data_IF_381978017470
#
_entry.id   IF_381978017470
#
_cell.length_a   1.000
_cell.length_b   1.000
_cell.length_c   1.000
_cell.angle_alpha   90.00
_cell.angle_beta   90.00
_cell.angle_gamma   90.00
#
_symmetry.space_group_name_H-M   'P 1'
#
loop_
_entity.id
_entity.type
_entity.pdbx_description
1 polymer ?
#
# COMPACT_ATOMS: atom_id res chain seq x y z
N UNK A 1 29.85 -1.71 -16.00
CA UNK A 1 29.97 -2.94 -15.13
C UNK A 1 28.86 -3.79 -15.68
N UNK A 2 28.37 -4.61 -16.58
CA UNK A 2 27.29 -5.45 -16.42
C UNK A 2 27.23 -6.17 -15.28
N UNK A 3 26.10 -5.72 -14.00
CA UNK A 3 25.54 -7.08 -13.03
C UNK A 3 24.85 -7.61 -13.44
N UNK A 4 25.65 -9.34 -13.33
CA UNK A 4 24.90 -10.37 -13.54
C UNK A 4 23.31 -10.26 -12.64
N UNK A 5 23.59 -9.92 -11.45
CA UNK A 5 21.78 -9.65 -11.38
C UNK A 5 20.81 -8.75 -11.76
N UNK A 6 21.42 -7.74 -12.42
CA UNK A 6 20.44 -6.93 -12.95
C UNK A 6 20.03 -7.69 -14.50
N UNK A 7 20.84 -8.42 -15.33
CA UNK A 7 20.80 -8.97 -16.03
C UNK A 7 19.95 -10.54 -15.71
N UNK A 8 19.95 -10.72 -14.83
CA UNK A 8 18.73 -11.91 -14.12
C UNK A 8 17.43 -11.19 -14.16
N UNK A 9 17.45 -9.95 -13.45
CA UNK A 9 16.08 -9.28 -13.30
C UNK A 9 15.58 -9.16 -14.68
N UNK A 10 16.06 -8.53 -15.32
CA UNK A 10 15.53 -8.11 -16.72
C UNK A 10 14.78 -9.64 -17.44
N UNK A 11 15.51 -10.77 -17.26
CA UNK A 11 14.81 -12.18 -17.49
C UNK A 11 13.49 -12.33 -16.80
N UNK A 12 13.76 -12.60 -15.43
CA UNK A 12 12.37 -12.50 -14.69
C UNK A 12 11.37 -11.73 -14.25
N UNK A 13 11.66 -10.17 -14.96
CA UNK A 13 10.37 -8.88 -15.39
C UNK A 13 10.04 -9.57 -17.00
N UNK A 14 11.06 -10.17 -17.67
CA UNK A 14 10.55 -10.63 -19.09
C UNK A 14 9.54 -11.64 -18.92
N UNK A 15 10.13 -13.01 -18.61
CA UNK A 15 9.58 -14.01 -17.91
C UNK A 15 8.35 -13.82 -17.25
N UNK A 16 8.07 -12.35 -16.49
CA UNK A 16 6.45 -12.25 -15.91
C UNK A 16 5.74 -11.49 -16.60
N UNK A 17 6.39 -10.70 -18.03
CA UNK A 17 5.75 -10.37 -18.86
C UNK A 17 4.74 -11.11 -19.90
N UNK A 18 5.85 -12.81 -20.06
CA UNK A 18 5.49 -13.49 -20.87
C UNK A 18 4.06 -13.87 -20.48
N UNK A 19 4.12 -14.70 -18.78
CA UNK A 19 2.97 -15.21 -18.34
C UNK A 19 2.02 -14.33 -18.30
N UNK A 20 2.00 -13.06 -17.88
CA UNK A 20 0.77 -11.98 -17.96
C UNK A 20 0.21 -12.13 -19.54
N UNK A 21 0.85 -11.80 -20.06
CA UNK A 21 0.09 -11.74 -22.22
C UNK A 21 -0.27 -12.96 -22.33
N UNK A 22 -0.26 -14.44 -21.09
CA UNK A 22 -0.56 -15.72 -21.84
C UNK A 22 -2.04 -15.64 -21.29
N UNK A 23 -1.94 -15.07 -20.07
CA UNK A 23 -2.87 -15.31 -18.90
C UNK A 23 -4.21 -14.00 -19.37
N UNK A 24 -3.80 -12.81 -19.96
CA UNK A 24 -4.12 -11.78 -20.46
C UNK A 24 -4.94 -12.54 -21.97
N UNK A 25 -4.55 -13.61 -22.61
CA UNK A 25 -5.19 -13.72 -23.68
C UNK A 25 -6.97 -14.77 -23.77
N UNK A 26 -6.89 -14.80 -22.07
CA UNK A 26 -8.11 -15.72 -21.52
C UNK A 26 -9.21 -14.87 -21.31
N UNK A 27 -10.50 -15.11 -21.80
CA UNK A 27 -11.23 -13.95 -21.75
C UNK A 27 -11.35 -14.10 -20.34
N UNK A 28 -11.89 -12.82 -19.54
CA UNK A 28 -12.24 -12.32 -18.29
C UNK A 28 -13.24 -13.28 -17.38
N UNK A 29 -14.20 -13.57 -18.09
CA UNK A 29 -15.58 -14.52 -17.65
C UNK A 29 -14.93 -16.14 -17.64
N UNK A 30 -13.57 -16.45 -18.21
CA UNK A 30 -13.32 -17.89 -18.88
C UNK A 30 -11.95 -17.99 -17.61
N UNK A 31 -11.35 -17.37 -17.39
CA UNK A 31 -9.82 -17.43 -16.61
C UNK A 31 -10.35 -17.64 -15.30
N UNK A 32 -9.59 -19.26 -14.92
CA UNK A 32 -10.59 -20.09 -13.25
C UNK A 32 -8.86 -19.80 -12.59
N UNK A 33 -9.19 -19.75 -11.68
CA UNK A 33 -8.17 -19.40 -9.98
C UNK A 33 -7.14 -20.39 -10.28
N UNK A 34 -6.78 -21.36 -10.82
CA UNK A 34 -5.94 -22.72 -10.80
C UNK A 34 -4.74 -21.46 -11.91
N UNK A 35 -5.37 -21.23 -12.90
CA UNK A 35 -4.72 -20.61 -13.93
C UNK A 35 -4.07 -18.89 -13.60
N UNK A 36 -4.49 -18.60 -12.70
CA UNK A 36 -4.02 -17.36 -11.77
C UNK A 36 -3.31 -17.51 -11.01
N UNK A 37 -3.19 -18.60 -10.09
CA UNK A 37 -2.26 -19.38 -9.33
C UNK A 37 -1.01 -18.94 -9.81
N UNK A 38 -0.82 -19.41 -11.14
CA UNK A 38 0.44 -19.70 -11.80
C UNK A 38 1.50 -18.58 -11.33
N UNK A 39 0.65 -17.03 -11.43
CA UNK A 39 1.25 -16.06 -10.66
C UNK A 39 2.00 -16.28 -9.32
N UNK A 40 1.14 -16.51 -8.65
CA UNK A 40 1.93 -17.06 -7.21
C UNK A 40 2.99 -18.34 -7.57
N UNK A 41 2.63 -19.35 -8.09
CA UNK A 41 3.59 -20.86 -8.49
C UNK A 41 5.21 -19.63 -8.89
N UNK A 42 4.87 -18.28 -9.65
CA UNK A 42 6.32 -17.74 -10.95
C UNK A 42 7.04 -17.21 -9.87
N UNK A 43 5.67 -16.43 -8.66
CA UNK A 43 6.61 -15.50 -7.56
C UNK A 43 7.37 -16.13 -6.72
N UNK A 44 6.52 -17.15 -6.59
CA UNK A 44 7.37 -18.07 -5.29
C UNK A 44 8.58 -18.84 -5.58
N UNK A 45 8.84 -19.18 -7.24
CA UNK A 45 10.12 -20.23 -7.84
C UNK A 45 11.06 -18.44 -7.49
N UNK A 46 10.89 -17.30 -7.89
CA UNK A 46 11.83 -16.05 -8.04
C UNK A 46 12.29 -15.52 -7.02
N UNK A 47 11.37 -15.80 -5.55
CA UNK A 47 11.78 -15.26 -4.45
C UNK A 47 13.23 -14.34 -4.23
N UNK A 48 13.97 -15.64 -4.47
CA UNK A 48 15.89 -15.48 -4.18
C UNK A 48 15.72 -14.52 -5.16
N UNK A 49 15.80 -14.23 -6.50
CA UNK A 49 16.00 -12.90 -7.27
C UNK A 49 15.62 -11.79 -6.87
N UNK A 50 14.29 -11.43 -6.11
CA UNK A 50 13.83 -10.43 -5.82
C UNK A 50 14.42 -10.18 -4.26
N UNK A 51 15.04 -11.14 -3.45
CA UNK A 51 15.81 -10.89 -2.28
C UNK A 51 16.94 -10.61 -2.40
N UNK A 52 17.62 -11.16 -3.19
CA UNK A 52 18.98 -11.16 -3.83
C UNK A 52 19.15 -9.43 -4.40
N UNK A 53 18.15 -9.09 -5.30
CA UNK A 53 17.93 -7.69 -5.78
C UNK A 53 18.09 -6.32 -4.43
N UNK A 54 17.16 -6.95 -3.33
CA UNK A 54 17.16 -5.95 -2.42
C UNK A 54 18.71 -5.78 -1.34
N UNK A 55 19.29 -7.23 -1.24
CA UNK A 55 20.45 -7.25 -0.45
C UNK A 55 21.75 -6.66 -1.10
N UNK A 56 21.38 -6.35 -2.74
CA UNK A 56 22.74 -6.29 -3.42
C UNK A 56 22.62 -4.84 -4.38
N UNK A 57 21.89 -5.05 -5.14
CA UNK A 57 21.48 -4.03 -5.85
C UNK A 57 21.02 -2.59 -5.37
N UNK A 58 19.87 -2.87 -4.42
CA UNK A 58 19.31 -1.71 -4.04
C UNK A 58 19.55 -1.49 -2.61
N UNK A 59 20.75 -2.52 -1.91
CA UNK A 59 21.13 -1.99 -0.74
C UNK A 59 21.53 -0.83 -0.56
N UNK A 60 20.84 -0.13 1.01
CA UNK A 60 22.05 1.75 1.38
C UNK A 60 21.09 2.57 -0.06
N UNK A 61 20.63 2.46 -0.87
CA UNK A 61 19.55 3.21 -1.86
C UNK A 61 18.44 3.56 -1.49
N UNK A 62 17.71 4.53 -1.34
CA UNK A 62 16.36 4.98 -1.15
C UNK A 62 15.38 3.80 -2.06
N UNK A 63 14.86 3.67 -1.60
CA UNK A 63 14.13 2.31 -2.74
C UNK A 63 12.40 2.77 -2.41
N UNK A 64 11.12 3.62 -3.15
CA UNK A 64 10.23 3.59 -2.79
C UNK A 64 9.16 2.67 -3.49
N UNK A 65 8.47 2.06 -2.88
CA UNK A 65 7.34 0.87 -3.14
C UNK A 65 6.12 1.76 -3.44
N UNK A 66 5.83 1.54 -4.85
CA UNK A 66 4.38 2.22 -5.08
C UNK A 66 3.25 1.02 -4.60
N UNK A 67 2.42 1.16 -3.37
CA UNK A 67 1.80 0.20 -2.70
C UNK A 67 0.68 0.69 -1.86
N UNK A 68 0.22 -0.17 -1.05
CA UNK A 68 -1.71 0.04 -0.97
C UNK A 68 -2.16 0.41 -2.09
N UNK A 69 -2.11 0.20 -3.21
CA UNK A 69 -2.99 0.82 -4.29
C UNK A 69 -3.26 -0.77 -5.29
N UNK A 70 -4.94 -0.44 -5.40
CA UNK A 70 -4.62 -1.57 -6.56
C UNK A 70 -4.36 -1.67 -8.07
N UNK A 71 -3.81 -0.69 -8.04
CA UNK A 71 -3.49 -0.34 -9.69
C UNK A 71 -2.62 1.43 -9.69
N UNK A 72 -1.11 0.59 -10.82
CA UNK A 72 -0.79 2.32 -11.00
C UNK A 72 -0.95 2.61 -12.49
N UNK A 73 -1.52 3.31 -12.85
CA UNK A 73 -2.30 3.83 -14.28
C UNK A 73 -0.80 4.57 -14.47
N UNK A 74 -0.51 3.84 -16.32
CA UNK A 74 0.78 4.49 -16.85
C UNK A 74 0.05 5.28 -17.34
N UNK A 75 -1.43 5.97 -18.14
CA UNK A 75 -1.81 7.16 -18.06
C UNK A 75 -1.91 8.10 -17.28
N UNK A 76 -2.12 7.86 -15.99
CA UNK A 76 -1.93 8.81 -14.43
C UNK A 76 -0.89 9.52 -14.63
N UNK A 77 -0.46 10.68 -14.84
CA UNK A 77 0.67 11.88 -15.10
C UNK A 77 1.00 11.80 -13.37
N UNK A 78 -0.02 12.21 -12.62
CA UNK A 78 -0.02 12.80 -11.56
C UNK A 78 1.08 11.91 -10.58
N UNK A 79 1.09 10.40 -11.16
CA UNK A 79 1.54 9.40 -10.33
C UNK A 79 3.17 9.32 -10.72
N UNK A 80 3.26 10.41 -11.37
CA UNK A 80 4.50 10.70 -11.70
C UNK A 80 5.97 11.13 -10.70
N UNK A 81 4.45 12.09 -9.81
CA UNK A 81 5.43 12.82 -8.04
C UNK A 81 6.56 11.56 -8.06
N UNK A 82 5.91 10.21 -8.02
CA UNK A 82 6.58 8.82 -7.29
C UNK A 82 8.54 9.04 -7.79
N UNK A 83 8.51 9.50 -8.90
CA UNK A 83 9.71 9.35 -9.46
C UNK A 83 10.51 10.52 -9.59
N UNK A 84 9.59 11.51 -8.55
CA UNK A 84 11.06 12.38 -7.74
C UNK A 84 11.97 11.71 -6.85
N UNK A 85 11.29 10.73 -6.07
CA UNK A 85 12.79 10.33 -5.27
C UNK A 85 12.89 9.48 -5.22
N UNK A 86 14.23 9.05 -4.57
CA UNK A 86 14.72 8.14 -4.56
C UNK A 86 15.66 7.16 -5.88
N UNK A 87 16.31 6.27 -5.36
CA UNK A 87 16.98 5.55 -6.54
C UNK A 87 16.92 4.60 -7.18
N UNK A 88 15.40 4.32 -6.82
CA UNK A 88 14.64 2.87 -7.23
C UNK A 88 13.32 2.71 -7.24
N UNK A 89 12.68 2.32 -7.94
CA UNK A 89 11.14 2.71 -7.81
C UNK A 89 10.45 1.04 -8.10
N UNK A 90 9.88 0.35 -7.15
CA UNK A 90 8.97 -0.58 -7.29
C UNK A 90 7.39 -0.86 -6.98
N UNK A 91 6.73 -0.88 -8.05
CA UNK A 91 5.43 -1.16 -8.14
C UNK A 91 5.46 -2.91 -7.00
N UNK A 92 4.52 -2.62 -6.09
CA UNK A 92 3.80 -3.92 -5.20
C UNK A 92 2.96 -4.99 -5.80
N UNK A 93 2.99 -5.81 -6.59
CA UNK A 93 2.13 -6.30 -7.32
C UNK A 93 1.02 -6.73 -6.07
N UNK A 94 -0.22 -6.53 -6.47
CA UNK A 94 -1.13 -7.31 -5.63
C UNK A 94 -2.06 -8.12 -5.98
N UNK A 95 -1.90 -8.89 -7.18
CA UNK A 95 -2.41 -9.77 -7.44
C UNK A 95 -2.45 -11.10 -6.41
N UNK A 96 -0.62 -11.32 -6.08
CA UNK A 96 -0.65 -12.34 -4.90
C UNK A 96 -1.78 -12.57 -4.16
N UNK A 97 -1.69 -11.36 -3.64
CA UNK A 97 -2.39 -10.98 -2.04
C UNK A 97 -4.08 -10.65 -2.71
N UNK A 98 -4.40 -10.39 -3.52
CA UNK A 98 -5.80 -10.71 -3.72
C UNK A 98 -5.91 -12.28 -4.19
N UNK A 99 -5.22 -13.16 -4.38
CA UNK A 99 -5.58 -14.39 -4.57
C UNK A 99 -5.23 -15.18 -3.31
N UNK A 100 -4.79 -14.96 -2.23
CA UNK A 100 -4.93 -15.49 -0.89
C UNK A 100 -6.09 -15.14 -0.24
N UNK A 101 -7.06 -13.61 -0.68
CA UNK A 101 -7.88 -13.57 -0.10
C UNK A 101 -9.13 -14.56 -0.76
N UNK A 102 -9.07 -14.65 -2.26
CA UNK A 102 -10.20 -15.37 -2.55
C UNK A 102 -10.32 -16.96 -2.33
N UNK A 103 -9.26 -17.26 -1.75
CA UNK A 103 -9.85 -18.77 -1.19
C UNK A 103 -10.32 -19.02 -0.25
N UNK A 104 -10.93 -19.71 -0.24
CA UNK A 104 -12.50 -20.39 1.04
C UNK A 104 -13.56 -18.78 0.50
N UNK A 105 -13.79 -18.07 -0.25
CA UNK A 105 -14.48 -17.52 -0.48
C UNK A 105 -15.62 -18.06 -1.33
N UNK A 106 -17.08 -17.92 -0.82
CA UNK A 106 -17.95 -18.57 -1.70
C UNK A 106 -19.21 -17.82 -1.78
N UNK A 107 -18.93 -16.41 -2.01
CA UNK A 107 -19.57 -15.48 -2.36
C UNK A 107 -19.44 -15.27 -3.95
N UNK A 108 -20.24 -15.84 -4.45
CA UNK A 108 -20.44 -15.57 -6.19
C UNK A 108 -20.10 -14.26 -7.03
N UNK A 109 -20.75 -12.97 -6.13
CA UNK A 109 -20.68 -11.54 -7.14
C UNK A 109 -19.33 -11.33 -6.46
N UNK A 110 -18.80 -11.55 -5.51
CA UNK A 110 -17.48 -11.28 -4.96
C UNK A 110 -16.47 -11.49 -5.91
N UNK A 111 -16.47 -12.91 -5.71
CA UNK A 111 -15.52 -14.01 -6.88
C UNK A 111 -15.64 -13.15 -8.30
N UNK A 112 -16.69 -13.07 -8.45
CA UNK A 112 -16.46 -12.07 -10.46
C UNK A 112 -16.09 -10.95 -10.06
N UNK A 113 -16.13 -9.91 -9.03
CA UNK A 113 -15.69 -8.64 -8.81
C UNK A 113 -14.14 -9.10 -8.79
N UNK A 114 -13.64 -9.52 -7.76
CA UNK A 114 -11.99 -9.62 -7.59
C UNK A 114 -11.15 -10.14 -9.12
N UNK A 115 -11.72 -11.35 -9.87
CA UNK A 115 -11.43 -11.60 -11.11
C UNK A 115 -11.50 -10.49 -12.12
N UNK A 116 -12.80 -10.06 -12.38
CA UNK A 116 -12.48 -8.69 -12.51
C UNK A 116 -11.19 -7.81 -12.48
N UNK A 117 -10.75 -7.69 -10.96
CA UNK A 117 -10.00 -6.54 -10.57
C UNK A 117 -8.68 -7.48 -11.15
N UNK A 118 -8.67 -8.24 -10.85
CA UNK A 118 -7.49 -9.39 -10.93
C UNK A 118 -7.00 -8.90 -12.58
N UNK A 119 -8.05 -9.28 -13.52
CA UNK A 119 -7.54 -9.03 -15.03
C UNK A 119 -7.36 -8.03 -15.52
N UNK A 120 -7.90 -6.81 -14.75
CA UNK A 120 -7.51 -5.41 -15.01
C UNK A 120 -5.79 -5.36 -14.58
N UNK A 121 -5.71 -5.44 -13.47
CA UNK A 121 -4.58 -5.51 -12.73
C UNK A 121 -3.35 -6.19 -13.98
N UNK A 122 -3.67 -7.47 -14.21
CA UNK A 122 -2.76 -8.29 -15.43
C UNK A 122 -2.73 -7.36 -16.51
N UNK A 123 -3.52 -6.44 -17.03
CA UNK A 123 -3.78 -5.82 -18.33
C UNK A 123 -2.44 -4.70 -17.68
N UNK A 124 -2.69 -3.97 -16.70
CA UNK A 124 -1.81 -2.77 -16.07
C UNK A 124 -0.45 -3.02 -16.12
N UNK A 125 -0.33 -4.17 -15.37
CA UNK A 125 1.40 -5.17 -15.01
C UNK A 125 1.81 -4.93 -16.41
N UNK A 126 1.32 -5.92 -17.34
CA UNK A 126 1.58 -5.66 -18.76
C UNK A 126 1.90 -4.06 -19.21
N UNK A 127 1.35 -3.19 -19.36
CA UNK A 127 1.42 -1.54 -19.49
C UNK A 127 2.79 -1.24 -18.91
N UNK A 128 2.99 -1.57 -17.56
CA UNK A 128 3.81 -0.93 -16.28
C UNK A 128 5.31 -2.03 -17.07
N UNK A 129 5.36 -2.80 -17.62
CA UNK A 129 6.28 -3.47 -18.07
C UNK A 129 6.97 -2.95 -19.28
N UNK A 130 5.97 -2.81 -20.35
CA UNK A 130 6.77 -2.62 -21.49
C UNK A 130 6.77 -1.13 -21.67
N UNK A 131 6.21 -0.27 -21.07
CA UNK A 131 6.15 1.23 -21.23
C UNK A 131 7.34 2.00 -20.28
N UNK A 132 7.39 1.09 -18.74
CA UNK A 132 8.09 1.79 -18.08
C UNK A 132 9.58 1.04 -17.86
N UNK A 133 9.91 0.14 -18.36
CA UNK A 133 10.65 -1.18 -18.51
C UNK A 133 11.56 -1.09 -17.41
N UNK A 134 12.90 -0.32 -17.32
CA UNK A 134 13.25 0.15 -16.15
C UNK A 134 13.26 0.72 -15.14
N UNK A 135 12.37 1.60 -15.51
CA UNK A 135 12.09 2.84 -14.44
C UNK A 135 11.27 2.47 -13.31
N UNK A 136 10.25 1.30 -13.72
CA UNK A 136 9.36 0.90 -12.78
C UNK A 136 9.34 -0.86 -12.51
N UNK A 137 10.13 -1.06 -11.47
CA UNK A 137 10.40 -3.09 -11.56
C UNK A 137 8.95 -3.25 -10.68
N UNK A 138 8.55 -4.32 -11.19
CA UNK A 138 7.09 -5.07 -10.49
C UNK A 138 7.73 -6.32 -9.69
N UNK A 139 7.36 -6.43 -8.37
CA UNK A 139 7.55 -7.26 -7.42
C UNK A 139 6.42 -7.51 -6.33
N UNK A 140 5.89 -8.41 -5.90
CA UNK A 140 5.48 -8.48 -5.28
C UNK A 140 5.44 -8.88 -3.60
N UNK A 141 5.68 -7.45 -3.44
CA UNK A 141 6.72 -7.39 -2.00
C UNK A 141 6.06 -7.99 -0.85
N UNK A 142 4.95 -7.71 -0.43
CA UNK A 142 4.25 -8.06 0.51
C UNK A 142 3.64 -9.62 0.98
N UNK A 143 3.36 -10.17 -0.77
CA UNK A 143 3.69 -11.53 -0.50
C UNK A 143 4.90 -12.50 -0.50
N UNK A 144 6.02 -11.62 -1.00
CA UNK A 144 7.29 -12.46 -0.76
C UNK A 144 7.68 -12.33 0.74
N UNK A 145 7.58 -11.34 1.11
CA UNK A 145 8.05 -11.18 2.75
C UNK A 145 7.24 -12.10 3.71
N UNK A 146 6.16 -11.93 3.60
CA UNK A 146 5.25 -13.32 3.75
C UNK A 146 6.21 -14.97 4.06
N UNK A 147 6.36 -14.97 2.75
CA UNK A 147 6.75 -16.63 2.32
C UNK A 147 7.94 -16.33 2.77
N UNK A 148 9.15 -15.55 3.18
CA UNK A 148 10.41 -15.69 3.17
C UNK A 148 10.41 -15.92 4.77
N UNK A 149 9.48 -14.87 5.26
CA UNK A 149 9.39 -14.69 6.87
C UNK A 149 8.35 -16.16 7.67
N UNK A 150 7.89 -16.77 7.11
CA UNK A 150 6.70 -17.81 7.35
C UNK A 150 6.12 -17.46 8.48
N UNK A 151 5.49 -16.29 8.30
CA UNK A 151 4.86 -15.50 9.58
C UNK A 151 3.24 -15.13 9.06
N UNK A 152 2.81 -15.64 8.45
CA UNK A 152 1.32 -14.83 7.78
C UNK A 152 0.15 -15.39 8.97
N UNK A 153 0.17 -16.63 9.83
CA UNK A 153 -0.45 -16.63 10.55
C UNK A 153 -0.58 -15.55 11.54
N UNK A 154 0.40 -15.38 12.19
CA UNK A 154 1.22 -13.92 13.03
C UNK A 154 0.92 -12.89 12.77
N UNK A 155 0.33 -12.52 12.01
CA UNK A 155 0.17 -11.18 10.89
C UNK A 155 -1.20 -11.24 11.63
N UNK A 156 -2.22 -12.33 10.69
CA UNK A 156 -3.45 -12.50 10.76
C UNK A 156 -3.79 -12.06 12.84
N UNK A 157 -3.20 -12.95 13.73
CA UNK A 157 -3.20 -12.96 15.01
C UNK A 157 -3.05 -11.15 15.91
N UNK A 158 -2.01 -10.79 15.15
CA UNK A 158 -1.49 -9.28 15.21
C UNK A 158 -2.82 -8.48 14.99
N UNK A 159 -3.14 -8.46 13.62
CA UNK A 159 -4.63 -7.73 13.38
C UNK A 159 -5.95 -8.00 13.95
N UNK A 160 -6.20 -9.09 14.39
CA UNK A 160 -6.99 -9.22 14.87
C UNK A 160 -7.15 -8.87 16.63
N UNK A 161 -5.77 -8.98 17.24
CA UNK A 161 -5.85 -7.90 18.30
C UNK A 161 -6.07 -6.55 18.71
N UNK A 162 -5.31 -6.42 17.85
CA UNK A 162 -5.60 -5.03 17.36
C UNK A 162 -6.70 -4.29 17.60
N UNK A 163 -7.99 -5.25 16.58
CA UNK A 163 -9.13 -4.81 16.18
C UNK A 163 -9.51 -5.16 17.60
N UNK A 164 -9.54 -6.49 18.35
CA UNK A 164 -10.65 -6.71 19.55
C UNK A 164 -10.14 -5.09 20.46
N UNK A 165 -8.98 -4.66 20.47
CA UNK A 165 -8.17 -3.84 21.39
C UNK A 165 -9.35 -2.31 21.24
N UNK A 166 -9.66 -2.03 20.15
CA UNK A 166 -10.89 -0.85 19.75
C UNK A 166 -12.16 -0.78 20.53
N UNK A 167 -11.98 -2.07 21.38
CA UNK A 167 -13.30 -2.27 22.21
C UNK A 167 -12.87 -2.34 23.90
N UNK A 168 -13.79 -2.24 24.23
CA UNK A 168 -13.72 -2.30 26.05
C UNK A 168 -13.50 -4.00 26.86
N UNK A 169 -14.56 -4.73 25.91
CA UNK A 169 -15.01 -5.74 26.18
C UNK A 169 -15.18 -7.11 25.47
N UNK A 170 -14.56 -7.33 24.47
CA UNK A 170 -14.07 -7.97 23.66
C UNK A 170 -12.34 -8.34 23.52
N UNK A 171 -12.59 -10.12 23.80
CA UNK A 171 -11.08 -10.46 23.89
C UNK A 171 -10.79 -10.88 22.68
N UNK A 172 -11.85 -11.80 21.81
CA UNK A 172 -11.54 -12.11 20.54
C UNK A 172 -12.50 -11.68 18.82
N UNK A 173 -12.11 -12.74 18.00
CA UNK A 173 -13.11 -11.59 16.73
C UNK A 173 -14.73 -13.12 16.73
N UNK A 174 -14.37 -13.82 17.27
CA UNK A 174 -15.55 -15.29 17.86
C UNK A 174 -16.81 -14.36 18.99
N UNK A 175 -16.00 -13.67 19.73
CA UNK A 175 -16.73 -12.81 21.10
C UNK A 175 -17.68 -11.83 20.00
N UNK A 176 -16.37 -10.84 19.18
CA UNK A 176 -16.95 -10.05 18.50
C UNK A 176 -17.94 -10.37 17.77
N UNK A 177 -18.53 -11.05 16.75
CA UNK A 177 -18.72 -11.38 15.84
C UNK A 177 -20.64 -12.04 16.51
N UNK A 178 -20.19 -12.13 17.72
CA UNK A 178 -21.48 -12.55 18.76
C UNK A 178 -22.49 -11.63 19.37
N UNK A 179 -21.36 -10.21 20.15
CA UNK A 179 -21.59 -9.34 20.81
C UNK A 179 -21.90 -7.93 19.43
N UNK A 180 -21.29 -8.21 18.32
CA UNK A 180 -21.41 -6.29 17.87
C UNK A 180 -21.91 -7.47 16.29
N UNK A 181 -23.61 -6.44 16.13
CA UNK A 181 -24.77 -7.22 15.32
C UNK A 181 -25.18 -6.23 14.68
N UNK A 182 -25.71 -5.43 15.66
CA UNK A 182 -25.82 -3.94 15.05
C UNK A 182 -25.29 -2.49 15.22
N UNK A 183 -26.01 -1.71 15.24
CA UNK A 183 -25.30 -0.33 14.98
C UNK A 183 -25.26 -0.11 16.94
N UNK A 184 -26.30 -0.29 17.65
CA UNK A 184 -25.96 0.09 18.86
C UNK A 184 -25.30 -0.73 19.70
N UNK A 185 -25.03 -2.15 19.21
CA UNK A 185 -23.90 -2.96 19.88
C UNK A 185 -22.90 -1.99 19.37
N UNK A 186 -22.32 -1.57 18.31
CA UNK A 186 -21.17 -1.24 17.85
C UNK A 186 -21.20 0.27 18.96
N UNK A 187 -21.79 0.77 19.24
CA UNK A 187 -21.66 2.03 19.80
C UNK A 187 -21.49 1.59 21.23
N UNK A 188 -22.17 0.47 21.92
CA UNK A 188 -21.99 0.55 23.29
C UNK A 188 -20.75 -0.29 23.66
N UNK A 189 -20.40 -0.56 22.42
CA UNK A 189 -19.43 -2.06 22.84
C UNK A 189 -17.75 -1.46 22.58
N UNK A 190 -17.93 -0.59 21.75
CA UNK A 190 -16.87 0.31 21.14
C UNK A 190 -16.14 1.10 21.99
N UNK A 191 -14.31 1.17 21.98
CA UNK A 191 -14.25 2.47 23.44
C UNK A 191 -14.06 3.85 22.57
N UNK A 192 -14.62 4.48 23.53
CA UNK A 192 -14.57 6.24 23.57
C UNK A 192 -13.60 6.57 22.78
N UNK A 193 -12.15 6.65 23.14
CA UNK A 193 -10.88 6.84 22.97
C UNK A 193 -10.38 6.60 21.56
N UNK A 194 -11.40 4.79 21.66
CA UNK A 194 -10.58 4.45 20.41
C UNK A 194 -11.61 5.41 18.77
N UNK A 195 -12.84 5.13 19.33
CA UNK A 195 -13.70 5.81 18.28
C UNK A 195 -13.13 6.82 17.64
N UNK A 196 -12.80 8.45 18.07
CA UNK A 196 -11.71 9.03 17.18
C UNK A 196 -10.73 8.95 16.39
N UNK A 197 -9.93 7.51 16.38
CA UNK A 197 -8.36 7.17 15.57
C UNK A 197 -9.00 6.77 14.41
N UNK A 198 -10.51 5.87 14.20
CA UNK A 198 -10.96 5.00 13.29
C UNK A 198 -11.31 6.05 12.42
N UNK A 199 -11.06 5.95 10.81
CA UNK A 199 -12.06 6.39 9.77
C UNK A 199 -11.80 5.50 9.08
N UNK A 200 -13.01 5.29 8.21
CA UNK A 200 -14.07 4.38 7.37
C UNK A 200 -13.46 4.53 5.68
N UNK A 201 -13.35 6.12 5.12
CA UNK A 201 -13.50 6.31 4.03
C UNK A 201 -12.70 7.83 4.14
N UNK A 202 -12.21 8.14 2.49
CA UNK A 202 -11.69 9.28 2.14
C UNK A 202 -12.95 10.51 3.02
N UNK A 203 -12.03 11.32 3.89
CA UNK A 203 -13.16 12.54 3.91
C UNK A 203 -13.87 12.28 5.21
N UNK A 204 -13.98 11.02 5.99
CA UNK A 204 -14.21 10.59 7.20
C UNK A 204 -14.06 11.76 7.81
N UNK A 205 -14.94 12.10 9.02
CA UNK A 205 -14.69 12.81 9.92
C UNK A 205 -15.16 12.43 11.30
N UNK A 206 -14.79 12.21 12.09
CA UNK A 206 -15.14 10.72 13.67
C UNK A 206 -15.60 11.93 14.53
N UNK A 207 -16.32 13.47 14.10
CA UNK A 207 -17.31 14.14 14.89
C UNK A 207 -18.68 13.62 14.78
N UNK A 208 -18.73 13.20 12.74
CA UNK A 208 -20.15 13.08 13.00
C UNK A 208 -20.97 11.50 13.16
N UNK A 209 -21.58 11.02 13.88
CA UNK A 209 -22.60 10.11 13.96
C UNK A 209 -22.14 8.79 13.46
N UNK A 210 -22.32 7.71 14.39
CA UNK A 210 -21.64 6.60 13.59
C UNK A 210 -22.50 5.94 12.19
N UNK A 211 -24.07 5.98 12.82
CA UNK A 211 -24.57 6.15 11.79
C UNK A 211 -24.63 6.58 10.44
N UNK A 212 -24.45 7.77 10.42
CA UNK A 212 -23.72 8.32 9.28
C UNK A 212 -22.61 7.99 8.41
N UNK A 213 -21.62 7.62 9.52
CA UNK A 213 -20.45 7.02 8.78
C UNK A 213 -20.76 6.11 8.40
N UNK A 214 -21.36 4.79 9.12
CA UNK A 214 -21.15 3.34 8.11
C UNK A 214 -22.09 3.50 7.11
N UNK A 215 -23.26 4.30 7.03
CA UNK A 215 -24.26 4.53 5.79
C UNK A 215 -23.34 5.10 4.36
N UNK A 216 -22.07 6.43 5.16
CA UNK A 216 -21.36 6.56 4.09
C UNK A 216 -20.57 5.86 3.57
N UNK A 217 -20.14 4.91 4.35
CA UNK A 217 -18.97 4.29 4.09
C UNK A 217 -19.67 2.90 2.89
N UNK A 218 -20.99 2.52 3.26
CA UNK A 218 -21.60 1.76 2.51
C UNK A 218 -22.36 2.54 0.80
N UNK A 219 -22.27 3.25 0.60
CA UNK A 219 -22.57 4.01 -0.55
C UNK A 219 -21.21 4.19 -1.12
N UNK A 220 -20.39 4.84 -0.39
CA UNK A 220 -18.96 4.72 -1.41
C UNK A 220 -18.68 3.31 -1.33
N UNK A 221 -18.73 2.23 -0.86
CA UNK A 221 -18.00 0.42 -1.31
C UNK A 221 -19.31 -0.61 -1.70
N UNK A 222 -19.36 -0.39 -3.09
CA UNK A 222 -20.15 -1.41 -3.65
C UNK A 222 -19.75 -2.85 -4.37
N UNK A 223 -18.34 -3.34 -3.66
CA UNK A 223 -17.72 -4.57 -3.92
C UNK A 223 -17.79 -5.71 -3.43
N UNK A 224 -18.79 -5.61 -2.10
CA UNK A 224 -19.97 -6.56 -1.48
C UNK A 224 -21.25 -6.60 -1.29
N UNK A 225 -22.17 -7.36 -1.68
CA UNK A 225 -23.75 -6.76 -1.29
C UNK A 225 -23.73 -6.91 0.10
N UNK A 226 -23.31 -5.39 0.94
CA UNK A 226 -23.71 -4.94 2.24
C UNK A 226 -25.01 -4.94 2.61
N UNK A 227 -25.73 -5.49 2.04
CA UNK A 227 -27.30 -5.88 2.63
C UNK A 227 -27.41 -7.24 2.86
N UNK A 228 -26.37 -7.83 2.84
CA UNK A 228 -26.35 -9.35 3.53
C UNK A 228 -25.48 -9.35 4.67
N UNK A 229 -24.93 -8.31 4.62
CA UNK A 229 -23.77 -8.31 5.98
C UNK A 229 -24.46 -7.50 6.89
N UNK A 230 -24.13 -7.78 8.22
CA UNK A 230 -24.53 -6.93 9.93
C UNK A 230 -23.55 -6.11 9.88
N UNK A 231 -24.27 -4.98 10.84
CA UNK A 231 -23.15 -3.39 11.07
C UNK A 231 -22.15 -4.07 10.87
N UNK A 232 -21.83 -4.74 12.12
CA UNK A 232 -20.45 -5.41 12.38
C UNK A 232 -19.43 -6.25 11.89
N UNK A 233 -20.08 -6.77 10.94
CA UNK A 233 -19.80 -7.27 9.77
C UNK A 233 -18.81 -6.40 8.70
N UNK A 234 -19.72 -5.31 8.17
CA UNK A 234 -18.99 -4.10 7.47
C UNK A 234 -18.33 -3.56 8.41
N UNK A 235 -18.23 -2.76 9.20
CA UNK A 235 -17.13 -2.39 10.34
C UNK A 235 -16.41 -3.18 10.38
N UNK A 236 -16.20 -4.59 10.64
CA UNK A 236 -15.01 -5.23 10.57
C UNK A 236 -14.52 -5.46 9.20
N UNK A 237 -15.30 -5.68 8.14
CA UNK A 237 -14.48 -5.20 6.81
C UNK A 237 -13.40 -3.76 6.80
N UNK A 238 -14.54 -3.06 6.88
CA UNK A 238 -13.57 -1.87 7.05
C UNK A 238 -12.30 -1.47 7.99
N UNK A 239 -12.34 -2.06 9.09
CA UNK A 239 -11.24 -1.37 10.08
C UNK A 239 -10.27 -2.48 10.06
N UNK A 240 -10.55 -3.71 9.94
CA UNK A 240 -9.57 -5.06 10.26
C UNK A 240 -8.72 -4.88 8.90
N UNK A 241 -9.83 -4.80 7.59
CA UNK A 241 -8.66 -5.15 6.32
C UNK A 241 -7.93 -3.89 6.59
N UNK A 242 -7.80 -2.58 6.97
CA UNK A 242 -6.91 -1.48 6.79
C UNK A 242 -5.94 -1.97 7.68
N UNK A 243 -6.55 -2.34 9.01
CA UNK A 243 -5.09 -2.79 10.19
C UNK A 243 -4.16 -4.10 9.75
N UNK A 244 -4.94 -4.87 8.61
CA UNK A 244 -4.03 -5.91 8.15
C UNK A 244 -3.06 -5.37 7.22
N UNK A 245 -3.52 -4.76 6.37
CA UNK A 245 -2.80 -3.31 5.09
C UNK A 245 -1.70 -3.38 5.32
N UNK A 246 -1.99 -3.07 6.66
CA UNK A 246 -0.88 -1.82 7.37
C UNK A 246 0.34 -2.67 8.00
N UNK A 247 -0.10 -3.81 8.47
CA UNK A 247 0.80 -4.47 9.19
C UNK A 247 1.55 -5.12 7.50
N UNK A 248 0.76 -5.73 6.72
CA UNK A 248 1.83 -6.40 5.86
C UNK A 248 2.93 -5.10 5.13
N UNK A 249 2.02 -3.79 5.15
CA UNK A 249 3.40 -2.75 4.85
C UNK A 249 4.49 -2.70 5.68
N UNK A 250 4.14 -2.81 7.20
CA UNK A 250 5.79 -3.37 7.94
C UNK A 250 6.22 -4.32 8.06
N UNK A 251 6.00 -5.06 7.57
CA UNK A 251 6.54 -6.58 6.83
C UNK A 251 7.75 -6.22 6.05
N UNK A 252 7.00 -5.60 5.17
CA UNK A 252 7.49 -5.59 3.72
C UNK A 252 8.48 -4.16 4.02
N UNK A 253 8.08 -3.18 4.47
CA UNK A 253 9.53 -2.33 4.58
C UNK A 253 10.44 -2.77 5.46
N UNK A 254 10.09 -3.74 6.53
CA UNK A 254 10.85 -4.30 7.51
C UNK A 254 12.44 -5.57 6.83
N UNK A 255 11.24 -5.82 5.82
CA UNK A 255 12.10 -6.96 5.12
C UNK A 255 12.84 -6.58 4.09
N UNK A 256 12.24 -5.35 3.31
CA UNK A 256 13.27 -4.78 2.11
C UNK A 256 13.82 -3.53 1.84
N UNK A 257 14.04 -3.37 3.37
CA UNK A 257 14.10 -1.98 3.47
C UNK A 257 13.65 -0.57 2.66
N UNK A 258 12.40 -0.90 1.96
CA UNK A 258 11.63 0.00 1.25
C UNK A 258 10.52 1.33 1.73
N UNK A 259 10.61 2.34 1.42
CA UNK A 259 9.95 3.52 1.68
C UNK A 259 8.43 3.38 0.78
N UNK A 260 7.19 3.10 1.72
CA UNK A 260 5.73 2.81 0.83
C UNK A 260 5.99 4.01 0.19
N UNK A 261 5.32 4.46 -0.74
CA UNK A 261 4.86 5.28 -1.59
C UNK A 261 3.10 5.24 -1.66
N UNK A 262 2.07 5.80 -0.69
CA UNK A 262 0.97 5.19 -0.27
C UNK A 262 0.11 6.72 -1.00
N UNK A 263 -0.86 6.76 -1.24
CA UNK A 263 -1.37 7.95 -2.37
C UNK A 263 -2.86 8.29 -2.03
N UNK A 264 -3.64 7.06 -1.14
CA UNK A 264 -5.06 7.20 -0.51
C UNK A 264 -4.64 7.64 0.38
N UNK A 265 -5.51 8.32 1.19
CA UNK A 265 -5.34 8.46 2.41
C UNK A 265 -5.63 7.69 3.51
N UNK A 266 -6.58 6.68 3.32
CA UNK A 266 -6.87 5.72 4.41
C UNK A 266 -6.01 4.95 4.64
N UNK A 267 -5.19 4.28 3.78
CA UNK A 267 -4.42 3.38 4.05
C UNK A 267 -2.90 3.76 4.58
N UNK A 268 -2.63 5.39 4.27
CA UNK A 268 -1.88 6.19 4.71
C UNK A 268 -2.05 6.16 6.25
N UNK A 269 -3.44 6.75 6.89
CA UNK A 269 -4.00 7.12 8.26
C UNK A 269 -3.67 5.82 8.81
N UNK A 270 -4.11 4.24 8.58
CA UNK A 270 -3.95 3.24 9.08
C UNK A 270 -2.36 2.72 9.36
N UNK A 271 -1.20 2.77 8.49
CA UNK A 271 -0.05 2.99 8.64
C UNK A 271 0.61 3.79 9.62
N UNK A 272 0.36 5.02 9.53
CA UNK A 272 0.58 6.01 10.65
C UNK A 272 0.09 5.48 11.93
N UNK A 273 -1.10 5.38 12.19
CA UNK A 273 -1.35 4.67 13.24
C UNK A 273 -0.87 3.79 13.67
N UNK A 274 -0.30 2.87 12.71
CA UNK A 274 0.42 1.87 13.92
C UNK A 274 1.77 2.17 14.27
N UNK A 275 2.20 2.62 12.94
CA UNK A 275 3.39 3.60 13.41
C UNK A 275 4.09 4.21 14.99
N UNK A 276 2.96 5.08 15.24
CA UNK A 276 2.34 5.75 16.48
C UNK A 276 2.51 4.78 17.70
N UNK A 277 1.32 3.74 17.37
CA UNK A 277 1.39 2.94 18.59
C UNK A 277 2.54 1.63 18.60
N UNK A 278 3.43 1.25 17.45
CA UNK A 278 4.79 1.04 17.74
C UNK A 278 5.59 1.57 18.04
N UNK A 279 6.32 2.73 18.00
CA UNK A 279 6.58 3.40 18.32
C UNK A 279 6.49 4.13 20.06
N UNK A 280 5.52 4.20 20.55
CA UNK A 280 5.18 4.51 21.84
C UNK A 280 4.82 3.02 22.52
N UNK A 281 5.27 2.18 22.17
CA UNK A 281 5.53 0.74 22.89
C UNK A 281 6.36 0.40 22.78
N UNK A 282 7.54 0.79 21.69
CA UNK A 282 9.27 0.35 21.88
C UNK A 282 9.77 0.84 21.66
N UNK A 283 9.73 2.40 22.40
CA UNK A 283 10.63 3.48 22.82
C UNK A 283 11.57 3.14 23.73
N UNK A 284 11.68 1.87 24.50
CA UNK A 284 12.64 1.87 25.48
C UNK A 284 13.87 0.87 24.52
N UNK A 285 13.50 0.24 23.21
CA UNK A 285 14.34 -0.37 22.68
C UNK A 285 15.00 -0.14 21.50
N UNK A 286 14.48 1.24 21.27
CA UNK A 286 14.32 1.69 19.63
C UNK A 286 15.44 3.75 19.54
N UNK A 287 16.45 3.62 20.68
CA UNK A 287 17.00 4.59 20.58
C UNK A 287 17.88 4.72 19.45
N UNK A 288 17.12 5.74 18.38
CA UNK A 288 17.36 6.40 17.00
C UNK A 288 18.33 5.19 15.78
N UNK A 289 17.27 4.75 15.35
CA UNK A 289 17.13 3.53 14.36
C UNK A 289 16.22 4.28 12.15
N UNK A 290 17.19 3.90 11.83
CA UNK A 290 16.20 4.21 10.14
C UNK A 290 14.90 4.00 10.09
N UNK A 291 14.31 3.68 10.83
CA UNK A 291 12.39 2.70 10.78
C UNK A 291 11.97 4.63 10.88
N UNK A 292 12.39 5.39 11.71
CA UNK A 292 11.93 6.85 11.85
C UNK A 292 11.94 7.59 10.59
N UNK A 293 13.07 7.16 9.42
CA UNK A 293 13.01 7.73 8.03
C UNK A 293 12.23 7.44 7.40
N UNK A 294 11.73 6.37 7.17
CA UNK A 294 10.86 5.44 5.71
C UNK A 294 9.60 5.98 5.91
N UNK A 295 8.72 6.05 7.34
CA UNK A 295 7.69 6.52 8.39
C UNK A 295 7.79 8.11 6.95
N UNK A 296 8.54 8.46 7.89
CA UNK A 296 8.79 10.41 7.57
C UNK A 296 8.36 10.55 6.58
N UNK A 297 9.23 9.36 5.29
CA UNK A 297 9.27 9.63 3.81
C UNK A 297 8.33 9.31 3.32
N UNK A 298 7.00 8.69 3.94
CA UNK A 298 6.22 7.74 3.00
C UNK A 298 4.96 9.06 3.61
N UNK A 299 5.34 9.85 4.67
CA UNK A 299 4.62 11.14 4.96
C UNK A 299 4.24 12.26 4.09
N UNK A 300 5.72 12.45 3.59
CA UNK A 300 5.93 13.53 2.94
C UNK A 300 5.61 13.12 1.31
N UNK A 301 6.00 11.79 0.89
CA UNK A 301 5.60 11.13 -0.41
C UNK A 301 4.24 11.60 -0.41
N UNK A 302 2.95 11.31 0.41
CA UNK A 302 1.85 11.54 -0.08
C UNK A 302 1.43 13.24 -0.15
N UNK A 303 1.87 14.15 0.59
CA UNK A 303 2.21 15.74 0.32
C UNK A 303 2.47 15.79 -0.76
N UNK A 304 3.55 15.09 -1.14
CA UNK A 304 4.27 15.45 -2.61
C UNK A 304 3.09 15.06 -3.86
N UNK A 305 2.67 13.95 -3.65
CA UNK A 305 1.39 13.42 -4.62
C UNK A 305 0.47 14.57 -4.41
N UNK A 306 -0.11 14.74 -3.67
CA UNK A 306 -1.25 16.03 -3.47
C UNK A 306 -0.88 17.25 -4.19
N UNK A 307 0.03 17.82 -3.69
CA UNK A 307 0.70 19.36 -4.47
C UNK A 307 0.81 19.38 -5.90
N UNK A 308 1.64 17.75 -6.45
CA UNK A 308 1.75 17.75 -7.68
C UNK A 308 0.71 17.26 -8.49
N UNK A 309 -0.26 16.85 -8.21
CA UNK A 309 -1.68 16.48 -9.05
C UNK A 309 -2.48 17.96 -9.14
N UNK A 310 -2.33 19.10 -8.35
CA UNK A 310 -2.97 20.28 -8.32
C UNK A 310 -2.19 20.80 -9.57
N UNK A 311 -0.86 20.97 -9.86
CA UNK A 311 -0.40 21.91 -10.85
C UNK A 311 -0.12 21.17 -12.25
N UNK A 312 -1.17 20.18 -12.85
CA UNK A 312 -1.33 19.64 -14.18
C UNK A 312 0.42 19.74 -15.04
N UNK A 313 1.46 18.92 -14.40
CA UNK A 313 2.90 19.14 -14.76
C UNK A 313 3.03 18.74 -16.23
N UNK A 314 3.04 19.44 -17.22
CA UNK A 314 3.08 18.23 -18.30
C UNK A 314 4.53 18.44 -18.91
N UNK A 315 5.30 17.73 -18.06
CA UNK A 315 6.84 16.99 -18.47
C UNK A 315 6.54 14.99 -19.16
N UNK A 316 7.13 14.87 -20.05
CA UNK A 316 7.62 13.56 -20.06
C UNK A 316 8.01 13.14 -18.61
N UNK A 317 8.28 11.47 -18.35
CA UNK A 317 8.72 11.13 -17.10
C UNK A 317 10.00 11.32 -17.10
N UNK A 318 11.02 10.93 -18.44
CA UNK A 318 12.48 11.24 -18.59
C UNK A 318 12.41 12.95 -18.06
N UNK A 319 11.76 13.79 -18.31
CA UNK A 319 12.30 14.79 -17.94
C UNK A 319 12.12 15.40 -16.78
N UNK A 320 10.97 14.73 -15.98
CA UNK A 320 10.99 15.19 -14.56
C UNK A 320 12.30 14.32 -14.08
N UNK A 321 12.48 13.52 -14.34
CA UNK A 321 13.48 12.67 -13.27
C UNK A 321 14.84 13.22 -13.85
N UNK A 322 15.13 14.06 -15.00
CA UNK A 322 16.13 14.34 -14.87
C UNK A 322 16.17 16.03 -14.41
N UNK A 323 14.95 16.39 -14.32
CA UNK A 323 15.02 17.94 -13.40
C UNK A 323 15.32 17.72 -11.90
N UNK A 324 14.50 16.22 -11.39
CA UNK A 324 14.90 16.04 -9.95
C UNK A 324 16.28 15.39 -9.83
N UNK A 325 16.95 15.12 -10.89
CA UNK A 325 18.16 14.33 -10.49
C UNK A 325 18.95 16.27 -10.51
N UNK A 326 19.14 17.18 -10.98
CA UNK A 326 19.28 18.48 -11.90
C UNK A 326 19.44 19.20 -10.58
N UNK A 327 18.62 18.95 -9.79
CA UNK A 327 18.09 19.49 -8.59
C UNK A 327 19.03 18.99 -7.06
N UNK A 328 18.61 18.19 -7.48
CA UNK A 328 19.31 16.81 -5.91
C UNK A 328 17.52 16.89 -5.31
N UNK A 329 16.26 16.74 -6.01
CA UNK A 329 15.14 17.42 -5.49
C UNK A 329 15.20 16.90 -3.97
N UNK A 330 15.43 14.59 -3.87
CA UNK A 330 14.83 14.18 -2.50
C UNK A 330 15.87 14.96 -1.43
N UNK A 331 17.12 14.77 -1.41
CA UNK A 331 18.12 15.96 -0.58
C UNK A 331 17.58 16.88 -0.22
N UNK A 332 17.76 18.17 -0.98
CA UNK A 332 16.82 19.48 -0.70
C UNK A 332 15.61 18.91 0.04
N UNK A 333 14.96 18.24 -0.09
CA UNK A 333 13.26 17.92 0.30
C UNK A 333 13.57 17.74 1.94
N UNK A 334 14.30 16.86 1.82
CA UNK A 334 14.61 16.30 3.27
C UNK A 334 15.41 17.14 4.15
N UNK A 335 16.67 17.75 3.60
CA UNK A 335 17.23 18.98 3.86
C UNK A 335 16.77 20.27 4.45
N UNK A 336 15.66 20.37 4.05
CA UNK A 336 14.91 21.62 3.96
C UNK A 336 13.67 21.28 5.29
N UNK A 337 13.12 20.29 4.93
CA UNK A 337 12.00 20.09 6.18
C UNK A 337 12.78 19.36 7.14
N UNK A 338 14.36 19.16 6.93
CA UNK A 338 15.02 18.39 8.51
C UNK A 338 14.23 16.91 9.23
N UNK A 339 14.63 16.58 9.90
CA UNK A 339 13.36 15.70 11.30
C UNK A 339 12.95 15.90 11.51
N UNK A 340 12.47 16.09 12.01
CA UNK A 340 11.01 16.08 13.42
C UNK A 340 10.01 15.39 13.51
N UNK A 341 10.60 14.09 14.20
CA UNK A 341 9.50 13.02 14.56
C UNK A 341 8.09 13.15 14.63
N UNK A 342 7.99 14.46 15.34
CA UNK A 342 7.07 14.99 16.20
C UNK A 342 6.88 16.61 15.15
N UNK A 343 5.75 16.83 14.98
CA UNK A 343 5.31 18.69 14.66
C UNK A 343 6.14 19.52 13.79
N UNK A 344 5.89 18.49 12.28
CA UNK A 344 5.91 19.39 11.16
C UNK A 344 3.96 19.33 10.39
N UNK A 345 3.82 20.64 11.08
CA UNK A 345 2.46 21.07 10.45
C UNK A 345 2.39 20.59 8.82
N UNK A 346 1.48 20.12 8.26
CA UNK A 346 1.21 19.75 7.00
C UNK A 346 1.14 21.14 6.11
N UNK A 347 1.03 22.37 6.44
CA UNK A 347 1.41 23.61 5.79
C UNK A 347 2.80 23.27 5.59
N UNK A 348 3.60 23.12 6.35
CA UNK A 348 5.25 23.13 6.25
C UNK A 348 5.60 22.37 5.31
N UNK A 349 4.89 21.27 4.99
CA UNK A 349 5.55 20.10 4.22
C UNK A 349 5.06 20.87 3.02
N UNK A 350 3.84 21.29 3.11
CA UNK A 350 2.86 22.00 1.03
C UNK A 350 3.92 22.53 1.40
N UNK A 351 4.63 23.67 1.92
CA UNK A 351 4.94 24.81 1.43
C UNK A 351 6.35 24.28 0.61
N UNK A 352 7.02 23.74 1.03
CA UNK A 352 8.45 23.15 0.74
C UNK A 352 8.11 22.06 -0.35
N UNK A 353 7.27 21.45 -0.46
CA UNK A 353 7.00 20.39 -1.87
C UNK A 353 6.47 21.28 -2.74
N UNK A 354 6.02 22.37 -2.65
CA UNK A 354 4.96 22.98 -3.79
C UNK A 354 6.80 24.42 -3.88
N UNK A 355 7.47 24.95 -2.63
CA UNK A 355 8.86 25.59 -3.42
C UNK A 355 9.67 24.88 -4.63
N UNK A 356 9.58 23.34 -4.19
CA UNK A 356 10.61 22.38 -4.70
C UNK A 356 10.00 21.50 -6.42
N UNK A 357 8.34 21.80 -6.33
CA UNK A 357 7.58 21.54 -7.72
C UNK A 357 7.98 22.92 -8.48
N UNK A 358 7.86 23.95 -8.27
CA UNK A 358 8.21 25.27 -8.49
C UNK A 358 9.54 24.86 -9.61
N UNK A 359 10.48 24.71 -8.88
CA UNK A 359 11.61 24.78 -9.36
C UNK A 359 12.35 23.50 -10.64
N UNK A 360 11.09 22.56 -10.40
CA UNK A 360 10.88 21.45 -11.37
C UNK A 360 9.85 22.16 -12.81
N UNK A 361 9.51 23.32 -12.28
CA UNK A 361 8.44 23.40 -13.79
C UNK A 361 9.62 24.56 -14.55
N UNK A 362 10.30 24.97 -13.88
CA UNK A 362 11.15 26.65 -14.01
C UNK A 362 12.42 26.06 -14.90
N UNK A 363 12.85 24.71 -14.92
CA UNK A 363 14.36 24.42 -15.26
C UNK A 363 13.30 23.21 -16.24
#
# INVERSE_FOLDING_TARGET
MNNSLFEELKIVQNDYLSLLKELNKIPQDEISLDKIDSINVFWYENRNIVNLVFDYLFKGKDTYCFSAATIFDVDNKDQNSFFLLGNYHVFDDPIPSYLNTIIGISDKIYLEKMKKIISNTIKDNIRIIEELNSDLIIFPLRYTSVILNQHYEQLDEIAEKLFCNLFNDIENITEYRTKVVTLEDLIKHLDYHNSSVILLFEGDDPSNTWEYRMERYKENNDNYDMNKHSIGSIFFFAVYGHLRQALALFDMESTFEVIPFIRSFIPLHYYILLSSIFEKNLKPELEHNSANNKYWKSQVSYFLYQEFRKREIDHSLWELKQKAIDIDFETKLFNELGYSANEQEAKTIKYVVSKLLDEIEKN
#
